data_IF_391342598487
#
_entry.id   IF_391342598487
#
_cell.length_a   1.000
_cell.length_b   1.000
_cell.length_c   1.000
_cell.angle_alpha   90.00
_cell.angle_beta   90.00
_cell.angle_gamma   90.00
#
_symmetry.space_group_name_H-M   'P 1'
#
loop_
_entity.id
_entity.type
_entity.pdbx_description
1 polymer ?
#
# COMPACT_ATOMS: atom_id res chain seq x y z
N UNK A 1 -2.38 5.45 -29.35
CA UNK A 1 -2.72 6.12 -30.29
C UNK A 1 -2.88 7.32 -29.86
N UNK A 2 -2.18 8.36 -30.20
CA UNK A 2 -2.53 10.02 -29.88
C UNK A 2 -3.30 10.54 -30.82
N UNK A 3 -4.44 11.21 -30.26
CA UNK A 3 -5.50 11.66 -30.97
C UNK A 3 -5.45 12.62 -32.64
N UNK A 4 -4.06 13.28 -31.75
CA UNK A 4 -3.49 14.56 -33.14
C UNK A 4 -3.20 13.38 -34.02
N UNK A 5 -2.49 12.08 -33.87
CA UNK A 5 -2.32 11.20 -34.68
C UNK A 5 -2.93 10.79 -35.79
N UNK A 6 -4.10 10.28 -35.40
CA UNK A 6 -5.46 10.10 -35.79
C UNK A 6 -6.03 10.78 -36.67
N UNK A 7 -5.97 11.72 -36.71
CA UNK A 7 -7.08 13.30 -36.91
C UNK A 7 -6.00 13.42 -38.53
N UNK A 8 -4.08 13.59 -38.04
CA UNK A 8 -3.20 13.38 -39.41
C UNK A 8 -3.11 12.86 -40.06
N UNK A 9 -3.44 11.62 -39.74
CA UNK A 9 -3.81 10.30 -40.41
C UNK A 9 -5.05 9.98 -41.19
N UNK A 10 -6.10 10.93 -40.93
CA UNK A 10 -6.98 10.48 -41.73
C UNK A 10 -7.17 11.75 -42.64
N UNK A 11 -6.68 12.92 -42.53
CA UNK A 11 -6.61 13.98 -43.21
C UNK A 11 -5.60 13.64 -44.49
N UNK A 12 -4.74 13.11 -44.28
CA UNK A 12 -3.65 12.31 -45.01
C UNK A 12 -4.13 11.76 -46.08
N UNK A 13 -4.94 10.53 -45.26
CA UNK A 13 -5.97 9.70 -46.47
C UNK A 13 -6.83 10.76 -47.43
N UNK A 14 -7.14 11.10 -46.19
CA UNK A 14 -8.50 12.40 -47.16
C UNK A 14 -7.99 12.67 -48.62
N UNK A 15 -6.76 13.78 -47.67
CA UNK A 15 -5.83 14.41 -49.33
C UNK A 15 -5.05 13.48 -50.30
N UNK A 16 -5.47 12.04 -49.98
CA UNK A 16 -4.48 11.09 -50.78
C UNK A 16 -2.98 11.23 -50.43
N UNK A 17 -2.16 11.90 -49.62
CA UNK A 17 -1.11 12.03 -49.64
C UNK A 17 -0.62 10.68 -49.04
N UNK A 18 1.00 10.12 -49.46
CA UNK A 18 1.88 9.14 -49.17
C UNK A 18 2.57 9.72 -47.49
N UNK A 19 3.07 9.58 -46.66
CA UNK A 19 3.72 9.69 -45.28
C UNK A 19 5.01 10.40 -45.77
N UNK A 20 5.55 10.03 -46.94
CA UNK A 20 6.81 10.62 -47.57
C UNK A 20 6.63 11.78 -48.70
N UNK A 21 5.20 12.22 -49.32
CA UNK A 21 4.92 13.50 -49.52
C UNK A 21 4.55 14.18 -48.85
N UNK A 22 3.60 14.09 -47.62
CA UNK A 22 3.41 15.07 -46.43
C UNK A 22 4.46 15.57 -45.91
N UNK A 23 5.76 14.88 -46.09
CA UNK A 23 6.84 15.11 -44.88
C UNK A 23 7.50 15.92 -45.82
N UNK A 24 7.53 15.66 -47.35
CA UNK A 24 8.40 16.79 -47.91
C UNK A 24 7.76 18.31 -48.21
N UNK A 25 6.34 18.42 -48.08
CA UNK A 25 5.15 19.31 -47.63
C UNK A 25 5.63 20.64 -46.33
N UNK A 26 6.21 19.53 -45.21
CA UNK A 26 6.37 19.75 -44.05
C UNK A 26 7.31 20.44 -43.68
N UNK A 27 8.40 19.99 -44.81
CA UNK A 27 9.87 20.14 -44.44
C UNK A 27 10.17 19.06 -43.19
N UNK A 28 9.73 17.95 -42.77
CA UNK A 28 10.22 17.06 -42.18
C UNK A 28 10.18 15.50 -42.23
N UNK A 29 10.77 14.58 -42.02
CA UNK A 29 11.14 13.28 -42.28
C UNK A 29 9.91 11.89 -42.36
N UNK A 30 10.34 11.04 -43.17
CA UNK A 30 9.12 10.38 -43.37
C UNK A 30 8.81 9.53 -42.22
N UNK A 31 9.89 8.90 -41.51
CA UNK A 31 9.96 8.52 -39.81
C UNK A 31 9.41 8.63 -38.76
N UNK A 32 9.46 10.44 -39.09
CA UNK A 32 8.71 11.01 -37.96
C UNK A 32 7.57 11.35 -38.38
N UNK A 33 6.67 11.01 -39.59
CA UNK A 33 4.99 11.14 -39.70
C UNK A 33 4.62 9.68 -39.33
N UNK A 34 5.41 8.36 -39.62
CA UNK A 34 4.99 7.01 -39.01
C UNK A 34 4.93 7.44 -37.78
N UNK A 35 5.87 7.94 -37.13
CA UNK A 35 5.99 7.77 -35.64
C UNK A 35 5.22 8.46 -34.99
N UNK A 36 4.65 9.90 -35.84
CA UNK A 36 3.56 10.46 -34.96
C UNK A 36 2.19 9.70 -35.12
N UNK A 37 1.72 9.14 -36.68
CA UNK A 37 0.81 8.74 -36.56
C UNK A 37 0.61 7.23 -36.19
N UNK A 38 1.61 6.54 -35.67
CA UNK A 38 1.57 5.69 -34.52
C UNK A 38 1.49 6.14 -33.21
N UNK A 39 1.82 7.11 -32.65
CA UNK A 39 2.08 8.07 -31.59
C UNK A 39 2.89 8.05 -30.44
N UNK A 40 3.90 7.25 -31.64
CA UNK A 40 5.14 7.15 -30.63
C UNK A 40 6.23 8.09 -30.15
N UNK A 41 5.22 9.22 -30.84
CA UNK A 41 6.17 10.48 -30.61
C UNK A 41 4.94 11.58 -30.77
N UNK A 42 5.43 12.69 -30.08
CA UNK A 42 4.30 13.47 -29.44
C UNK A 42 5.17 15.08 -30.65
N UNK A 43 4.10 15.91 -30.73
CA UNK A 43 4.36 16.97 -32.11
C UNK A 43 4.33 18.34 -31.35
N UNK A 44 5.59 19.15 -31.85
CA UNK A 44 5.21 20.11 -30.91
C UNK A 44 4.13 21.09 -31.71
N UNK A 45 3.57 22.20 -31.14
CA UNK A 45 2.10 22.74 -31.76
C UNK A 45 3.21 23.67 -33.11
N UNK A 46 3.88 24.22 -33.15
CA UNK A 46 4.23 24.66 -34.12
C UNK A 46 4.27 23.60 -35.51
N UNK A 47 4.82 22.54 -35.38
CA UNK A 47 5.07 21.38 -36.08
C UNK A 47 3.85 20.49 -36.41
N UNK A 48 2.80 20.81 -35.60
CA UNK A 48 1.01 20.22 -35.98
C UNK A 48 0.47 21.71 -36.79
N UNK A 49 0.90 22.73 -36.59
CA UNK A 49 -0.33 23.74 -37.19
C UNK A 49 0.45 24.17 -38.43
N UNK A 50 1.87 23.53 -39.11
CA UNK A 50 2.31 23.31 -40.30
C UNK A 50 1.81 22.28 -41.03
N UNK A 51 1.68 20.87 -40.52
CA UNK A 51 1.11 19.83 -41.39
C UNK A 51 -0.21 19.96 -41.15
N UNK A 52 -0.93 20.53 -40.55
CA UNK A 52 -2.58 21.02 -40.49
C UNK A 52 -2.95 21.78 -41.50
N UNK A 53 -2.11 22.98 -42.02
CA UNK A 53 -2.10 23.98 -42.71
C UNK A 53 -1.70 23.25 -44.55
N UNK A 54 -0.81 22.49 -44.40
CA UNK A 54 -0.51 21.62 -45.53
C UNK A 54 -1.61 20.70 -45.64
N UNK A 55 -2.81 19.82 -44.70
CA UNK A 55 -3.83 19.30 -45.36
C UNK A 55 -4.82 19.86 -45.23
N UNK A 56 -4.99 21.20 -45.11
CA UNK A 56 -6.13 22.29 -45.74
C UNK A 56 -7.20 21.79 -43.96
N UNK A 57 -6.85 21.25 -43.10
CA UNK A 57 -8.21 20.77 -41.56
C UNK A 57 -7.50 22.66 -41.24
N UNK A 58 -8.79 23.09 -40.95
CA UNK A 58 -8.68 24.39 -40.50
C UNK A 58 -9.70 24.02 -38.97
N UNK A 59 -8.24 23.83 -38.49
CA UNK A 59 -7.60 24.44 -36.72
C UNK A 59 -8.69 23.20 -36.16
N UNK A 60 -8.02 21.90 -35.55
CA UNK A 60 -8.06 21.05 -34.68
C UNK A 60 -7.54 21.11 -33.75
N UNK A 61 -6.59 22.36 -33.04
CA UNK A 61 -6.24 22.47 -32.16
C UNK A 61 -7.39 23.20 -30.58
N UNK A 62 -8.13 23.91 -31.72
CA UNK A 62 -9.48 24.40 -30.72
C UNK A 62 -10.78 23.50 -30.69
N UNK A 63 -11.10 22.66 -31.62
CA UNK A 63 -11.67 21.93 -31.47
C UNK A 63 -11.66 20.41 -30.49
N UNK A 64 -10.13 20.31 -30.62
CA UNK A 64 -10.01 19.15 -29.36
C UNK A 64 -9.96 20.00 -27.77
N UNK A 65 -9.63 20.93 -27.99
CA UNK A 65 -10.23 21.29 -26.31
C UNK A 65 -11.21 21.93 -26.42
N UNK A 66 -11.94 22.11 -26.76
CA UNK A 66 -13.52 22.45 -26.82
C UNK A 66 -14.45 21.27 -26.62
N UNK A 67 -14.22 20.08 -27.22
CA UNK A 67 -14.90 18.84 -26.82
C UNK A 67 -14.15 18.08 -25.61
N UNK A 68 -13.85 18.83 -24.57
CA UNK A 68 -13.57 18.65 -23.31
C UNK A 68 -14.70 19.01 -22.71
N UNK A 69 -15.71 18.51 -23.25
CA UNK A 69 -17.16 18.53 -23.05
C UNK A 69 -17.56 17.52 -22.52
N UNK A 70 -16.75 17.01 -21.48
CA UNK A 70 -17.19 16.00 -20.50
C UNK A 70 -18.58 15.80 -20.90
N UNK A 71 -19.59 14.59 -20.87
CA UNK A 71 -20.44 14.13 -20.71
C UNK A 71 -21.19 14.93 -19.80
N UNK A 72 -22.28 15.56 -19.82
CA UNK A 72 -22.35 15.60 -18.16
C UNK A 72 -23.10 14.26 -17.10
N UNK A 73 -21.96 14.20 -16.78
CA UNK A 73 -21.48 13.19 -15.74
C UNK A 73 -23.11 13.43 -14.18
N UNK A 74 -23.74 12.75 -14.38
CA UNK A 74 -24.91 12.98 -12.80
C UNK A 74 -23.91 12.70 -11.65
N UNK A 75 -23.43 14.24 -11.05
CA UNK A 75 -23.00 14.67 -9.89
C UNK A 75 -22.94 13.40 -8.91
N UNK A 76 -22.01 12.41 -8.52
CA UNK A 76 -22.20 11.52 -7.80
C UNK A 76 -22.78 12.09 -6.71
N UNK A 77 -24.12 11.54 -5.48
CA UNK A 77 -24.49 12.13 -4.69
C UNK A 77 -23.51 12.32 -4.24
N UNK A 78 -23.74 13.60 -2.73
CA UNK A 78 -22.52 14.21 -2.60
C UNK A 78 -22.15 12.63 -1.35
N UNK A 79 -20.60 12.36 -0.98
CA UNK A 79 -20.32 11.79 0.04
C UNK A 79 -21.01 11.73 1.46
N UNK A 80 -22.22 11.20 1.81
CA UNK A 80 -22.57 11.29 2.75
C UNK A 80 -21.14 11.73 3.83
N UNK A 81 -21.85 12.78 4.96
CA UNK A 81 -20.76 13.63 5.38
C UNK A 81 -19.93 12.93 6.84
N UNK A 82 -18.95 12.21 6.30
CA UNK A 82 -18.25 11.52 7.51
C UNK A 82 -18.35 11.64 8.85
N UNK A 83 -19.40 10.74 9.68
CA UNK A 83 -19.33 10.97 11.06
C UNK A 83 -18.43 10.40 11.40
N UNK A 84 -17.51 11.10 12.30
CA UNK A 84 -16.27 10.53 12.88
C UNK A 84 -17.36 9.62 14.04
N UNK A 85 -16.76 8.28 14.26
CA UNK A 85 -17.15 7.35 15.27
C UNK A 85 -17.00 8.17 16.28
N UNK A 86 -17.91 8.64 17.13
CA UNK A 86 -17.63 9.28 18.76
C UNK A 86 -17.32 7.77 19.52
N UNK A 87 -15.87 7.77 19.84
CA UNK A 87 -15.92 6.48 20.77
C UNK A 87 -17.15 6.25 21.48
N UNK A 88 -18.04 5.45 21.54
CA UNK A 88 -19.29 5.37 22.35
C UNK A 88 -17.90 4.52 23.55
N UNK A 89 -18.18 5.30 24.79
CA UNK A 89 -17.69 4.99 25.96
C UNK A 89 -17.56 3.51 26.15
N UNK A 90 -16.67 2.66 25.91
CA UNK A 90 -16.40 1.49 25.83
C UNK A 90 -17.24 0.84 27.00
N UNK A 91 -18.97 0.29 25.91
CA UNK A 91 -19.27 -0.51 27.29
C UNK A 91 -18.17 -1.63 27.40
N UNK A 92 -18.39 -1.56 28.99
CA UNK A 92 -17.66 -2.30 30.19
C UNK A 92 -17.96 -3.92 29.41
N UNK A 93 -16.98 -4.58 28.66
CA UNK A 93 -16.89 -5.69 28.53
C UNK A 93 -16.96 -6.03 29.25
N UNK A 94 -18.38 -6.92 29.26
CA UNK A 94 -18.33 -8.27 30.20
C UNK A 94 -17.36 -9.16 30.75
N UNK A 95 -17.16 -9.50 31.92
CA UNK A 95 -15.98 -10.02 32.35
C UNK A 95 -15.77 -11.72 31.07
N UNK A 96 -17.00 -12.20 30.93
CA UNK A 96 -17.00 -13.25 29.76
C UNK A 96 -16.22 -12.91 28.31
N UNK A 97 -16.37 -11.84 28.27
CA UNK A 97 -15.02 -11.31 26.79
C UNK A 97 -13.65 -10.98 26.80
N UNK A 98 -13.80 -10.98 27.85
CA UNK A 98 -12.58 -10.58 28.40
C UNK A 98 -11.41 -11.70 28.90
N UNK A 99 -12.46 -12.72 29.13
CA UNK A 99 -11.74 -14.19 29.19
C UNK A 99 -11.52 -14.91 28.26
N UNK A 100 -12.80 -14.44 26.99
CA UNK A 100 -12.50 -15.35 25.99
C UNK A 100 -11.64 -15.17 25.13
N UNK A 101 -10.96 -13.71 25.29
CA UNK A 101 -10.13 -12.94 24.19
C UNK A 101 -8.56 -13.73 24.83
N UNK A 102 -8.27 -13.30 26.84
CA UNK A 102 -7.44 -14.00 27.60
C UNK A 102 -7.08 -15.12 26.90
N UNK A 103 -8.10 -16.13 27.46
CA UNK A 103 -7.81 -17.48 26.43
C UNK A 103 -7.52 -18.29 25.20
N UNK A 104 -7.98 -17.81 24.16
CA UNK A 104 -7.78 -17.09 22.69
C UNK A 104 -6.16 -16.90 22.73
N UNK A 105 -5.83 -15.75 23.75
CA UNK A 105 -4.03 -15.49 23.30
C UNK A 105 -3.47 -16.73 24.31
N UNK A 106 -3.75 -17.09 25.11
CA UNK A 106 -3.29 -18.55 25.98
C UNK A 106 -3.24 -19.45 25.00
N UNK A 107 -4.27 -19.50 24.51
CA UNK A 107 -3.94 -20.86 23.42
C UNK A 107 -2.46 -20.79 22.88
N UNK A 108 -2.85 -19.81 21.82
CA UNK A 108 -1.30 -19.16 21.02
C UNK A 108 -0.30 -19.10 21.54
N UNK A 109 0.05 -18.54 23.04
CA UNK A 109 1.23 -18.87 23.63
C UNK A 109 1.43 -20.21 24.15
N UNK A 110 0.60 -21.15 24.43
CA UNK A 110 0.40 -22.69 24.74
C UNK A 110 1.39 -23.52 23.26
N UNK A 111 0.82 -23.21 22.19
CA UNK A 111 1.33 -23.48 21.21
C UNK A 111 2.71 -23.29 20.62
N UNK A 112 3.15 -22.02 20.82
CA UNK A 112 5.06 -21.85 20.94
C UNK A 112 5.23 -22.03 22.50
N UNK A 113 5.09 -22.99 23.25
CA UNK A 113 5.82 -23.30 24.10
C UNK A 113 7.18 -23.99 23.56
N UNK A 114 7.68 -24.13 22.86
CA UNK A 114 8.96 -25.05 22.13
C UNK A 114 9.59 -23.69 21.79
N UNK A 115 9.40 -22.62 21.87
CA UNK A 115 10.00 -21.61 21.88
C UNK A 115 10.17 -20.11 22.69
N UNK A 116 9.62 -19.68 23.09
CA UNK A 116 8.82 -19.44 24.70
C UNK A 116 7.86 -19.65 25.52
N UNK A 117 8.59 -19.44 26.84
CA UNK A 117 7.76 -20.22 27.36
C UNK A 117 7.25 -19.08 28.61
N UNK A 118 5.96 -19.47 29.28
CA UNK A 118 6.02 -18.15 30.78
C UNK A 118 6.49 -19.34 31.59
N UNK A 119 7.36 -18.82 32.45
CA UNK A 119 7.88 -19.17 33.42
C UNK A 119 7.00 -18.26 34.57
N UNK A 120 6.52 -19.15 35.68
CA UNK A 120 6.05 -18.40 36.86
C UNK A 120 6.94 -17.53 38.05
N UNK A 121 6.68 -16.42 38.30
CA UNK A 121 7.52 -15.20 38.94
C UNK A 121 6.97 -15.76 40.53
N UNK A 122 7.41 -16.46 41.38
CA UNK A 122 6.55 -16.85 42.82
C UNK A 122 7.66 -15.99 43.91
N UNK A 123 6.63 -15.71 44.99
CA UNK A 123 6.97 -15.07 46.30
C UNK A 123 7.35 -15.79 47.17
N UNK A 124 7.87 -14.52 48.82
CA UNK A 124 8.20 -15.78 49.91
C UNK A 124 7.32 -16.52 49.65
N UNK A 125 6.04 -16.57 49.90
CA UNK A 125 4.99 -17.46 50.33
C UNK A 125 4.59 -18.21 49.42
N UNK A 126 5.52 -18.71 48.40
CA UNK A 126 5.16 -19.71 47.30
C UNK A 126 3.85 -19.02 46.12
N UNK A 127 3.11 -17.79 46.48
CA UNK A 127 2.33 -17.41 45.45
C UNK A 127 2.63 -16.72 44.24
N UNK A 128 2.14 -17.10 43.08
CA UNK A 128 2.20 -16.78 42.03
C UNK A 128 1.90 -15.22 41.48
N UNK A 129 3.00 -14.48 41.39
CA UNK A 129 2.31 -12.54 41.41
C UNK A 129 2.60 -12.67 40.00
N UNK A 130 3.38 -13.00 39.44
CA UNK A 130 3.36 -12.72 37.84
C UNK A 130 3.83 -14.09 36.47
N UNK A 131 4.22 -13.52 35.67
CA UNK A 131 4.49 -14.73 34.60
C UNK A 131 5.67 -14.06 33.47
N UNK A 132 6.76 -14.45 33.40
CA UNK A 132 7.67 -13.68 32.59
C UNK A 132 7.84 -14.86 31.31
N UNK A 133 7.81 -14.13 29.65
CA UNK A 133 8.01 -15.06 29.15
C UNK A 133 9.62 -15.53 28.72
N UNK A 134 10.35 -16.24 28.69
CA UNK A 134 11.77 -16.45 28.97
C UNK A 134 11.69 -17.54 27.54
N UNK A 135 12.36 -17.34 26.27
CA UNK A 135 12.65 -17.74 25.14
C UNK A 135 13.41 -19.66 26.05
N UNK A 136 13.50 -20.62 25.24
CA UNK A 136 14.16 -21.83 25.47
C UNK A 136 15.21 -21.83 24.37
N UNK A 137 16.16 -21.61 24.72
CA UNK A 137 17.76 -22.04 23.89
C UNK A 137 18.27 -23.25 24.15
N UNK A 138 18.33 -24.29 22.95
CA UNK A 138 18.71 -25.74 22.92
C UNK A 138 17.96 -26.50 24.00
N UNK A 139 16.34 -25.69 24.18
CA UNK A 139 15.74 -27.44 24.86
C UNK A 139 16.00 -26.79 26.57
N UNK A 140 16.97 -25.56 26.59
CA UNK A 140 16.72 -25.20 28.33
C UNK A 140 16.51 -24.14 28.43
N UNK A 141 16.20 -23.20 29.58
CA UNK A 141 15.89 -22.21 30.04
C UNK A 141 16.78 -21.95 31.36
N UNK A 142 18.28 -21.29 30.76
CA UNK A 142 18.84 -20.85 32.13
C UNK A 142 19.55 -22.21 32.22
N UNK A 143 19.53 -23.21 31.46
CA UNK A 143 20.42 -24.59 32.24
C UNK A 143 19.47 -25.83 32.68
N UNK A 144 18.38 -24.75 32.81
CA UNK A 144 17.16 -25.99 33.56
C UNK A 144 16.31 -26.86 32.75
N UNK A 145 15.54 -27.78 33.01
CA UNK A 145 14.73 -27.99 32.40
C UNK A 145 13.35 -27.31 31.84
N UNK A 146 12.82 -26.68 31.29
CA UNK A 146 11.76 -25.43 31.22
C UNK A 146 10.45 -25.75 31.90
N UNK A 147 10.03 -27.21 32.47
CA UNK A 147 9.10 -27.63 33.26
C UNK A 147 9.13 -27.44 34.61
N UNK A 148 10.83 -26.88 35.08
CA UNK A 148 11.33 -27.19 36.57
C UNK A 148 11.86 -25.91 36.88
N UNK A 149 11.84 -24.61 35.68
CA UNK A 149 12.41 -23.79 36.18
C UNK A 149 11.58 -22.49 36.83
N UNK A 150 11.33 -21.87 37.49
CA UNK A 150 10.42 -20.50 38.35
C UNK A 150 11.37 -19.35 38.21
N UNK A 151 11.04 -18.48 38.31
CA UNK A 151 11.51 -16.99 39.05
C UNK A 151 11.23 -16.66 40.51
N UNK A 152 12.07 -16.86 41.03
CA UNK A 152 11.57 -16.48 42.71
C UNK A 152 11.82 -14.91 42.82
N UNK A 153 11.10 -13.84 43.54
CA UNK A 153 11.01 -13.02 43.85
C UNK A 153 11.67 -12.71 45.00
N UNK A 154 12.72 -12.31 45.59
CA UNK A 154 12.81 -12.02 47.04
C UNK A 154 12.69 -9.93 46.84
N UNK A 155 12.36 -9.95 48.25
CA UNK A 155 12.17 -8.39 48.55
C UNK A 155 13.73 -7.95 48.86
N UNK A 156 14.46 -8.87 49.52
CA UNK A 156 15.70 -8.84 49.85
C UNK A 156 17.05 -9.48 49.27
N UNK A 157 18.18 -9.06 49.64
CA UNK A 157 19.38 -9.61 49.61
C UNK A 157 19.72 -11.10 50.22
N UNK A 158 19.12 -11.36 50.73
CA UNK A 158 19.16 -12.55 51.68
C UNK A 158 19.78 -14.03 51.11
N UNK A 159 19.20 -14.48 50.14
CA UNK A 159 19.99 -14.84 49.12
C UNK A 159 21.30 -15.01 48.82
N UNK A 160 21.70 -13.80 48.64
CA UNK A 160 23.45 -14.26 48.84
C UNK A 160 24.13 -14.79 49.14
N UNK A 161 24.29 -15.51 50.38
CA UNK A 161 24.59 -17.15 50.69
C UNK A 161 24.57 -17.78 50.13
N UNK A 162 23.52 -18.38 48.98
CA UNK A 162 23.36 -19.20 48.06
C UNK A 162 23.77 -19.36 46.82
N UNK A 163 24.88 -17.81 46.68
CA UNK A 163 25.44 -17.91 44.99
C UNK A 163 24.01 -17.26 44.40
N UNK A 164 23.12 -17.09 44.62
CA UNK A 164 21.62 -16.42 43.45
C UNK A 164 22.30 -15.19 44.10
N UNK A 165 22.92 -14.32 42.81
CA UNK A 165 22.38 -12.88 42.55
C UNK A 165 21.36 -12.52 41.71
N UNK A 166 21.22 -11.40 43.11
CA UNK A 166 19.95 -10.45 42.26
C UNK A 166 20.46 -9.41 41.05
#
# INVERSE_FOLDING_TARGET
>A
MSRLGDTIRAARLKAGLTPKALGRKCGVAESFINEVERGTKIVSDDQAQRILKVLGVKDPISTELEVAAEPDVPLRPRPRPYVIPVKKPEEKVTPEEQEATQASADAWLDALGGVVKRVPIMDGDGVVIDHRLMPVIGGKIEGGHPDKVLIYRMEDNSMRGFRVFA
#
